data_IF_823624910637
#
_entry.id   IF_823624910637
#
_cell.length_a   1.000
_cell.length_b   1.000
_cell.length_c   1.000
_cell.angle_alpha   90.00
_cell.angle_beta   90.00
_cell.angle_gamma   90.00
#
_symmetry.space_group_name_H-M   'P 1'
#
loop_
_entity.id
_entity.type
_entity.pdbx_description
1 polymer ?
#
# COMPACT_ATOMS: atom_id res chain seq x y z
N UNK A 1 36.27 -5.10 -19.20
CA UNK A 1 35.60 -4.84 -17.63
C UNK A 1 34.96 -3.56 -17.59
N UNK A 2 33.52 -3.74 -17.97
CA UNK A 2 32.41 -2.53 -17.78
C UNK A 2 31.60 -3.39 -16.72
N UNK A 3 31.38 -3.20 -15.72
CA UNK A 3 29.96 -3.51 -14.84
C UNK A 3 29.75 -2.18 -14.60
N UNK A 4 28.17 -2.38 -15.27
CA UNK A 4 26.99 -1.09 -15.14
C UNK A 4 26.78 -0.68 -13.89
N UNK A 5 27.60 0.08 -13.37
CA UNK A 5 26.79 0.52 -11.45
C UNK A 5 25.61 1.50 -12.26
N UNK A 6 24.96 0.79 -12.32
CA UNK A 6 23.22 1.25 -12.17
C UNK A 6 22.38 1.65 -10.95
N UNK A 7 23.51 3.31 -10.49
CA UNK A 7 23.39 4.07 -9.65
C UNK A 7 22.29 4.71 -9.74
N UNK A 8 20.72 3.70 -9.01
CA UNK A 8 20.14 4.85 -9.03
C UNK A 8 20.44 6.25 -7.95
N UNK A 9 19.62 7.53 -8.28
CA UNK A 9 19.83 8.52 -7.93
C UNK A 9 19.51 8.47 -5.87
N UNK A 10 20.59 8.83 -5.08
CA UNK A 10 20.35 8.42 -3.97
C UNK A 10 19.56 9.79 -3.71
N UNK A 11 19.15 10.55 -4.54
CA UNK A 11 18.36 11.75 -3.43
C UNK A 11 17.03 11.27 -4.13
N UNK A 12 16.19 9.92 -4.45
CA UNK A 12 15.01 9.70 -4.79
C UNK A 12 14.63 8.48 -4.04
N UNK A 13 13.53 8.82 -3.89
CA UNK A 13 12.87 7.66 -3.23
C UNK A 13 12.19 6.56 -4.59
N UNK A 14 12.45 5.19 -4.11
CA UNK A 14 12.41 4.32 -5.25
C UNK A 14 10.79 4.11 -5.13
N UNK A 15 10.12 4.04 -3.81
CA UNK A 15 8.53 3.54 -4.24
C UNK A 15 8.01 4.92 -4.58
N UNK A 16 7.81 6.11 -4.29
CA UNK A 16 6.65 7.23 -4.52
C UNK A 16 7.58 8.44 -5.61
N UNK A 17 8.75 7.99 -5.90
CA UNK A 17 9.57 8.83 -6.67
C UNK A 17 9.44 10.24 -6.00
N UNK A 18 9.51 10.96 -5.15
CA UNK A 18 9.86 12.13 -4.86
C UNK A 18 11.14 12.44 -4.74
N UNK A 19 11.47 13.30 -5.17
CA UNK A 19 12.99 13.68 -5.25
C UNK A 19 13.81 14.62 -4.24
N UNK A 20 14.69 14.45 -3.53
CA UNK A 20 14.86 15.87 -2.85
C UNK A 20 16.56 15.92 -2.19
N UNK A 21 17.06 16.64 -2.93
CA UNK A 21 18.26 17.02 -2.47
C UNK A 21 19.32 16.60 -1.77
N UNK A 22 18.16 16.78 -0.05
CA UNK A 22 18.19 16.24 1.12
C UNK A 22 18.47 14.76 1.26
N UNK A 23 17.65 14.70 0.47
CA UNK A 23 17.83 12.39 0.82
C UNK A 23 19.20 11.76 0.15
N UNK A 24 19.71 12.00 1.46
CA UNK A 24 20.70 10.94 2.25
C UNK A 24 20.26 9.64 2.92
N UNK A 25 20.77 8.86 2.87
CA UNK A 25 20.41 7.23 3.19
C UNK A 25 19.51 7.36 4.73
N UNK A 26 19.89 8.53 5.88
CA UNK A 26 18.94 8.47 7.07
C UNK A 26 17.61 9.25 6.58
N UNK A 27 17.89 10.06 5.86
CA UNK A 27 16.58 11.46 5.29
C UNK A 27 15.38 9.99 4.42
N UNK A 28 16.60 9.46 3.79
CA UNK A 28 15.33 8.27 3.31
C UNK A 28 14.44 7.47 4.12
N UNK A 29 15.69 6.87 4.93
CA UNK A 29 14.79 5.65 6.59
C UNK A 29 13.78 6.29 7.22
N UNK A 30 14.14 8.41 7.39
CA UNK A 30 12.91 8.45 7.75
C UNK A 30 12.01 8.78 7.08
N UNK A 31 12.00 8.92 5.98
CA UNK A 31 11.18 9.48 4.92
C UNK A 31 10.07 7.60 4.29
N UNK A 32 10.75 7.30 4.33
CA UNK A 32 9.98 5.22 4.10
C UNK A 32 9.41 5.36 5.58
N UNK A 33 10.13 5.39 6.77
CA UNK A 33 9.23 5.41 7.83
C UNK A 33 7.94 6.45 7.96
N UNK A 34 7.86 7.58 8.00
CA UNK A 34 6.90 8.97 8.50
C UNK A 34 6.39 9.15 6.65
N UNK A 35 7.15 9.32 6.23
CA UNK A 35 6.70 10.51 5.07
C UNK A 35 6.05 9.48 3.13
N UNK A 36 6.44 8.77 3.36
CA UNK A 36 6.44 7.75 1.86
C UNK A 36 4.74 7.85 1.58
N UNK A 37 4.11 7.86 0.88
CA UNK A 37 2.56 7.94 0.48
C UNK A 37 2.82 6.38 0.36
N UNK A 38 3.45 5.77 -0.30
CA UNK A 38 3.44 4.23 -0.99
C UNK A 38 3.60 3.24 0.25
N UNK A 39 3.73 3.95 0.89
CA UNK A 39 4.39 3.06 2.79
C UNK A 39 3.51 3.13 3.24
N UNK A 40 3.65 2.15 4.33
CA UNK A 40 2.44 2.26 5.75
C UNK A 40 3.03 1.31 6.91
N UNK A 41 3.16 1.73 8.26
CA UNK A 41 3.31 1.57 8.90
C UNK A 41 1.82 0.22 9.11
N UNK A 42 1.90 -1.28 9.88
CA UNK A 42 1.39 -1.99 10.00
C UNK A 42 1.09 -1.81 11.46
N UNK A 43 -0.38 -1.79 11.77
CA UNK A 43 -1.04 -1.41 13.05
C UNK A 43 -0.18 -2.55 14.53
N UNK A 44 -0.96 -3.64 13.65
CA UNK A 44 -0.19 -4.48 14.60
C UNK A 44 1.10 -4.40 14.95
N UNK A 45 2.15 -4.99 13.86
CA UNK A 45 3.39 -5.56 14.15
C UNK A 45 4.65 -4.34 13.96
N UNK A 46 4.00 -2.60 13.24
CA UNK A 46 4.97 -1.73 13.48
C UNK A 46 5.73 -1.87 12.03
N UNK A 47 6.21 -2.94 11.33
CA UNK A 47 6.67 -2.88 10.44
C UNK A 47 6.19 -2.22 8.98
N UNK A 48 6.91 -1.34 8.17
CA UNK A 48 6.88 -0.43 7.20
C UNK A 48 7.09 -1.23 6.00
N UNK A 49 5.27 -1.07 5.17
CA UNK A 49 5.24 -2.24 4.27
C UNK A 49 4.87 -1.60 3.11
N UNK A 50 4.44 -1.87 1.60
CA UNK A 50 3.88 -1.80 0.74
C UNK A 50 2.62 -1.34 0.98
N UNK A 51 1.81 -0.37 0.52
CA UNK A 51 0.37 -0.42 0.93
C UNK A 51 -0.51 -1.19 -0.26
N UNK A 52 0.33 -1.40 -1.38
CA UNK A 52 0.10 -2.59 -2.59
C UNK A 52 0.06 -3.76 -1.93
N UNK A 53 1.40 -4.18 -0.97
CA UNK A 53 1.31 -5.50 -0.54
C UNK A 53 1.04 -6.04 0.92
N UNK A 54 0.14 -4.67 1.60
CA UNK A 54 -0.87 -4.79 2.45
C UNK A 54 -1.84 -6.47 3.13
N UNK A 55 -2.01 -6.43 1.71
CA UNK A 55 -2.96 -7.22 1.48
C UNK A 55 -2.35 -8.93 2.16
N UNK A 56 -1.13 -9.19 1.35
CA UNK A 56 0.01 -10.59 1.55
C UNK A 56 0.37 -10.35 3.03
N UNK A 57 0.34 -8.65 3.24
CA UNK A 57 1.73 -8.68 4.36
C UNK A 57 0.39 -9.28 5.67
N UNK A 58 -0.95 -9.27 5.79
CA UNK A 58 -1.58 -9.60 6.54
C UNK A 58 -2.51 -11.00 6.87
N UNK A 59 -2.10 -11.70 5.52
CA UNK A 59 -2.41 -13.18 5.30
C UNK A 59 -1.08 -13.82 5.37
N UNK A 60 -0.08 -13.33 5.29
CA UNK A 60 1.48 -14.72 5.46
C UNK A 60 2.24 -14.50 6.00
N UNK A 61 2.45 -12.74 6.09
CA UNK A 61 3.50 -12.73 6.45
C UNK A 61 3.81 -11.99 8.21
N UNK A 62 2.50 -11.23 8.73
CA UNK A 62 2.40 -10.59 9.98
C UNK A 62 2.02 -11.43 11.12
N UNK A 63 3.19 -11.05 12.23
CA UNK A 63 2.81 -11.82 13.20
C UNK A 63 1.62 -12.06 13.79
N UNK A 64 0.54 -11.22 13.50
CA UNK A 64 -0.95 -11.58 13.82
C UNK A 64 -1.97 -11.52 13.00
N UNK A 65 -1.28 -12.22 11.44
CA UNK A 65 -2.26 -12.68 10.60
C UNK A 65 -3.31 -13.87 11.15
N UNK A 66 -3.40 -14.26 12.01
CA UNK A 66 -4.80 -15.27 12.93
C UNK A 66 -5.80 -14.08 13.23
N UNK A 67 -5.71 -13.16 12.93
CA UNK A 67 -6.47 -12.07 13.47
C UNK A 67 -7.19 -11.21 11.64
N UNK A 68 -6.78 -11.83 10.85
CA UNK A 68 -7.04 -11.25 9.20
C UNK A 68 -8.00 -12.12 9.00
N UNK A 69 -8.60 -12.14 7.88
CA UNK A 69 -9.17 -13.20 6.96
C UNK A 69 -9.32 -12.20 5.49
N UNK A 70 -9.46 -13.25 4.86
CA UNK A 70 -10.06 -12.50 2.83
C UNK A 70 -11.32 -12.80 3.14
N UNK A 71 -12.07 -11.52 2.47
CA UNK A 71 -13.53 -11.98 2.92
C UNK A 71 -13.74 -13.05 1.29
N UNK A 72 -14.59 -13.31 0.91
CA UNK A 72 -14.82 -14.27 0.33
C UNK A 72 -16.02 -13.57 -0.92
N UNK A 73 -16.29 -12.20 -0.56
CA UNK A 73 -17.38 -11.67 -1.31
C UNK A 73 -16.54 -10.63 -2.17
N UNK A 74 -15.50 -9.76 -1.17
CA UNK A 74 -14.78 -8.79 -1.74
C UNK A 74 -13.41 -9.12 -2.01
N UNK A 75 -12.89 -9.86 -1.73
CA UNK A 75 -11.03 -10.54 -1.25
C UNK A 75 -10.49 -9.43 -0.91
N UNK A 76 -11.29 -8.77 -0.05
CA UNK A 76 -10.82 -7.55 0.83
C UNK A 76 -9.88 -8.31 1.95
N UNK A 77 -8.64 -8.10 2.80
CA UNK A 77 -8.50 -8.47 3.97
C UNK A 77 -9.07 -7.78 4.96
N UNK A 78 -9.63 -8.22 5.73
CA UNK A 78 -10.37 -7.41 7.30
C UNK A 78 -10.20 -8.00 8.48
N UNK A 79 -10.32 -7.79 9.47
CA UNK A 79 -10.76 -8.48 10.48
C UNK A 79 -11.74 -9.63 10.99
N UNK A 80 -11.20 -10.68 11.56
CA UNK A 80 -11.84 -11.97 11.58
C UNK A 80 -13.51 -11.56 12.15
N UNK A 81 -13.16 -10.64 13.42
CA UNK A 81 -14.16 -10.39 14.20
C UNK A 81 -14.94 -8.97 13.65
N UNK A 82 -14.41 -8.38 12.24
CA UNK A 82 -15.38 -7.70 11.81
C UNK A 82 -15.85 -8.13 10.13
N UNK A 83 -15.48 -8.91 10.35
CA UNK A 83 -15.98 -9.52 8.97
C UNK A 83 -17.17 -9.59 8.08
N UNK A 84 -18.31 -9.75 9.30
CA UNK A 84 -20.03 -9.96 9.33
C UNK A 84 -20.47 -8.20 9.24
N UNK A 85 -19.51 -7.40 10.06
CA UNK A 85 -19.58 -5.60 9.80
C UNK A 85 -19.53 -5.40 8.05
N UNK A 86 -18.06 -5.72 8.02
CA UNK A 86 -17.64 -5.36 6.58
C UNK A 86 -18.68 -6.17 5.08
N UNK A 87 -19.04 -7.25 5.58
CA UNK A 87 -20.31 -7.96 4.72
C UNK A 87 -21.16 -7.03 4.74
N UNK A 88 -21.82 -6.65 5.70
CA UNK A 88 -22.86 -5.88 5.31
C UNK A 88 -22.79 -4.66 5.22
N UNK A 89 -21.39 -4.09 5.03
CA UNK A 89 -21.53 -2.47 4.42
C UNK A 89 -21.65 -1.98 2.87
N UNK A 90 -22.06 -1.16 2.27
CA UNK A 90 -21.38 -1.06 1.20
C UNK A 90 -20.47 -1.10 0.43
N UNK A 91 -19.14 -1.50 1.34
CA UNK A 91 -17.68 -1.35 0.51
C UNK A 91 -17.60 -2.20 0.57
N UNK A 92 -18.13 -3.75 1.52
CA UNK A 92 -18.06 -4.92 0.55
C UNK A 92 -18.18 -5.08 -0.92
N UNK A 93 -17.86 -5.15 -1.97
CA UNK A 93 -18.55 -5.45 -3.56
C UNK A 93 -17.28 -6.66 -3.49
N UNK A 94 -18.37 -7.12 -4.87
CA UNK A 94 -18.01 -8.58 -5.51
C UNK A 94 -16.62 -7.53 -6.30
N UNK A 95 -15.30 -8.28 -5.89
CA UNK A 95 -13.81 -8.54 -7.00
C UNK A 95 -13.91 -7.88 -8.37
N UNK A 96 -14.92 -8.65 -8.88
CA UNK A 96 -15.18 -8.45 -10.28
C UNK A 96 -16.01 -7.06 -10.65
N UNK A 97 -16.72 -6.59 -9.92
CA UNK A 97 -17.02 -5.08 -10.20
C UNK A 97 -15.85 -3.95 -10.58
N UNK A 98 -14.78 -4.18 -9.75
CA UNK A 98 -13.52 -3.66 -10.27
C UNK A 98 -12.81 -4.00 -11.10
N UNK A 99 -13.67 -5.34 -12.02
CA UNK A 99 -13.05 -5.45 -12.83
C UNK A 99 -11.84 -6.67 -12.63
N UNK A 100 -11.39 -7.15 -11.92
CA UNK A 100 -10.03 -7.93 -10.85
C UNK A 100 -9.09 -7.14 -10.80
N UNK A 101 -9.09 -5.47 -10.91
CA UNK A 101 -8.05 -5.01 -10.32
C UNK A 101 -7.73 -5.08 -8.40
N UNK A 102 -6.51 -4.69 -8.00
CA UNK A 102 -6.33 -5.11 -7.09
C UNK A 102 -6.80 -3.65 -6.33
N UNK A 103 -8.01 -3.85 -4.94
CA UNK A 103 -8.35 -2.95 -4.18
C UNK A 103 -7.47 -2.15 -3.29
N UNK A 104 -7.55 -0.88 -2.92
CA UNK A 104 -7.03 -0.25 -2.35
C UNK A 104 -7.17 -0.61 -0.40
N UNK A 105 -6.44 -1.32 0.05
CA UNK A 105 -7.36 -1.40 1.46
C UNK A 105 -7.23 0.13 2.16
N UNK A 106 -7.31 0.99 2.13
CA UNK A 106 -6.85 2.23 2.94
C UNK A 106 -8.39 2.69 2.33
N UNK A 107 -8.77 2.55 0.76
CA UNK A 107 -10.24 3.25 0.75
C UNK A 107 -11.02 2.86 0.04
N UNK A 108 -10.87 1.07 -0.07
CA UNK A 108 -11.61 -0.07 -0.82
C UNK A 108 -12.12 0.17 -2.46
N UNK A 109 -11.24 1.02 -3.24
CA UNK A 109 -11.54 1.64 -4.47
C UNK A 109 -10.30 0.41 -5.03
N UNK A 110 -10.95 -0.28 -6.34
CA UNK A 110 -9.58 -0.77 -7.56
C UNK A 110 -8.70 0.62 -8.08
N UNK A 111 -7.41 0.02 -7.93
CA UNK A 111 -6.40 0.58 -8.22
C UNK A 111 -5.42 0.27 -9.91
N UNK A 112 -5.34 1.17 -10.47
CA UNK A 112 -4.93 1.21 -11.57
C UNK A 112 -5.76 -0.11 -12.72
N UNK A 113 -5.45 -0.48 -14.05
CA UNK A 113 -4.89 -1.36 -14.53
C UNK A 113 -4.16 -2.70 -13.37
N UNK A 114 -4.57 -4.02 -13.70
CA UNK A 114 -4.16 -4.97 -12.83
C UNK A 114 -2.98 -5.19 -12.81
N UNK A 115 -2.01 -4.33 -13.23
CA UNK A 115 -0.46 -4.55 -14.08
C UNK A 115 0.26 -3.18 -13.75
N UNK A 116 0.74 -3.63 -12.52
CA UNK A 116 2.14 -2.13 -12.41
C UNK A 116 2.02 -1.60 -11.15
N UNK A 117 3.13 -1.21 -10.87
CA UNK A 117 3.01 -0.66 -9.47
C UNK A 117 3.01 1.49 -9.72
N UNK A 118 3.06 1.47 -10.76
CA UNK A 118 2.47 2.89 -11.35
C UNK A 118 0.68 3.22 -11.45
N UNK A 119 0.12 1.85 -11.29
CA UNK A 119 -1.40 2.39 -11.18
C UNK A 119 -1.37 2.55 -9.33
N UNK A 120 -1.04 1.77 -8.72
CA UNK A 120 -0.78 2.07 -7.42
C UNK A 120 0.05 3.78 -6.87
N UNK A 121 1.05 3.94 -7.52
CA UNK A 121 1.75 5.09 -7.61
C UNK A 121 0.80 6.32 -7.38
N UNK A 122 0.38 5.99 -8.90
CA UNK A 122 -0.62 7.23 -9.28
C UNK A 122 -2.03 7.43 -8.34
N UNK A 123 -2.45 5.97 -7.90
CA UNK A 123 -3.61 5.99 -6.88
C UNK A 123 -3.36 6.48 -5.42
N UNK A 124 -2.27 6.67 -4.78
CA UNK A 124 -1.69 6.66 -3.36
C UNK A 124 -1.42 8.23 -3.48
N UNK A 125 -0.50 8.63 -4.43
CA UNK A 125 -0.30 10.32 -4.38
C UNK A 125 -0.94 11.35 -4.98
N UNK A 126 -2.45 10.77 -5.42
CA UNK A 126 -3.19 11.81 -6.19
C UNK A 126 -4.40 11.17 -5.73
N UNK A 127 -5.00 10.22 -5.26
CA UNK A 127 -6.55 9.69 -6.11
C UNK A 127 -7.17 9.24 -4.61
N UNK A 128 -6.13 8.56 -4.02
CA UNK A 128 -6.43 8.11 -2.58
C UNK A 128 -6.77 8.85 -1.12
N UNK A 129 -8.08 9.08 -0.96
CA UNK A 129 -8.62 9.74 -0.21
C UNK A 129 -8.54 9.31 1.56
N UNK A 130 -7.87 8.27 1.50
CA UNK A 130 -7.99 7.86 2.75
C UNK A 130 -6.58 7.48 3.22
N UNK A 131 -5.28 8.05 2.25
CA UNK A 131 -4.14 8.05 2.80
C UNK A 131 -3.84 9.27 3.47
N UNK A 132 -3.36 8.50 4.89
CA UNK A 132 -3.21 9.36 5.92
C UNK A 132 -1.56 10.07 5.81
N UNK A 133 -0.53 9.58 4.73
CA UNK A 133 0.64 10.37 4.42
C UNK A 133 0.24 11.28 3.36
N UNK A 134 -0.42 10.97 2.61
CA UNK A 134 -0.94 12.38 1.44
C UNK A 134 -1.40 13.88 2.34
N UNK A 135 -0.11 14.56 1.88
CA UNK A 135 -0.28 16.00 2.13
C UNK A 135 -0.69 16.90 1.44
N UNK A 136 -2.19 16.86 1.04
CA UNK A 136 -3.17 18.21 0.77
C UNK A 136 -2.61 18.84 0.37
N UNK A 137 -2.39 19.60 -0.75
CA UNK A 137 -2.12 21.22 -0.78
C UNK A 137 -3.27 21.87 -1.07
#
# INVERSE_FOLDING_TARGET
GDFLEESGDPHTCQFCGARDPDFDEEALDLHYWQDCVMLMSCRECSQVIEIACLAEHYLTECEFKDKYIECDVSGEVVLKDELKEWQASSECRPAADDGGRPRCLLCHRGVGPPEGEEGWRRHLTRDCSQNPRLKKK
#
